data_IF_330375461828
#
_entry.id   IF_330375461828
#
_cell.length_a   1.000
_cell.length_b   1.000
_cell.length_c   1.000
_cell.angle_alpha   90.00
_cell.angle_beta   90.00
_cell.angle_gamma   90.00
#
_symmetry.space_group_name_H-M   'P 1'
#
loop_
_entity.id
_entity.type
_entity.pdbx_description
1 polymer ?
#
# COMPACT_ATOMS: atom_id res chain seq x y z
N UNK A 1 -10.66 -27.29 -0.73
CA UNK A 1 -10.37 -26.88 0.39
C UNK A 1 -11.59 -25.72 0.81
N UNK A 2 -11.31 -25.52 2.29
CA UNK A 2 -12.65 -25.07 2.77
C UNK A 2 -12.57 -23.37 3.22
N UNK A 3 -13.01 -22.77 2.65
CA UNK A 3 -13.64 -21.20 3.12
C UNK A 3 -13.94 -21.27 4.22
N UNK A 4 -12.59 -20.45 5.38
CA UNK A 4 -12.62 -20.27 6.80
C UNK A 4 -13.89 -19.05 7.35
N UNK A 5 -13.23 -18.19 6.45
CA UNK A 5 -14.29 -16.57 6.47
C UNK A 5 -15.18 -16.32 5.35
N UNK A 6 -16.42 -15.72 5.53
CA UNK A 6 -17.01 -16.11 4.72
C UNK A 6 -16.97 -14.67 3.74
N UNK A 7 -16.79 -13.74 4.40
CA UNK A 7 -16.45 -12.68 3.24
C UNK A 7 -15.01 -12.30 3.29
N UNK A 8 -14.34 -11.47 3.93
CA UNK A 8 -12.68 -11.45 3.99
C UNK A 8 -12.30 -11.16 5.11
N UNK A 9 -10.96 -11.49 5.45
CA UNK A 9 -10.20 -11.72 6.24
C UNK A 9 -9.99 -9.61 6.83
N UNK A 10 -10.29 -9.87 8.37
CA UNK A 10 -10.19 -8.77 8.87
C UNK A 10 -8.92 -8.34 9.39
N UNK A 11 -8.80 -6.45 9.65
CA UNK A 11 -7.50 -6.38 9.79
C UNK A 11 -6.66 -6.52 8.77
N UNK A 12 -6.73 -6.21 7.73
CA UNK A 12 -5.75 -6.02 7.13
C UNK A 12 -5.64 -4.63 6.21
N UNK A 13 -5.13 -4.33 4.62
CA UNK A 13 -5.80 -3.87 3.62
C UNK A 13 -5.98 -4.20 2.55
N UNK A 14 -6.77 -3.65 1.86
CA UNK A 14 -7.85 -4.27 0.50
C UNK A 14 -8.10 -5.98 0.99
N UNK A 15 -8.80 -6.64 0.13
CA UNK A 15 -9.77 -7.66 0.67
C UNK A 15 -9.18 -9.13 -0.08
N UNK A 16 -8.92 -9.92 1.19
CA UNK A 16 -8.61 -10.92 0.89
C UNK A 16 -9.40 -12.34 1.36
N UNK A 17 -9.23 -13.45 0.82
CA UNK A 17 -10.30 -14.38 1.69
C UNK A 17 -8.81 -15.51 1.94
N UNK A 18 -9.06 -16.30 2.92
CA UNK A 18 -7.93 -17.81 3.50
C UNK A 18 -8.69 -18.80 3.20
N UNK A 19 -7.86 -19.40 2.32
CA UNK A 19 -8.56 -20.88 1.85
C UNK A 19 -7.94 -21.62 3.27
N UNK A 20 -8.28 -22.52 3.95
CA UNK A 20 -7.30 -23.60 4.51
C UNK A 20 -7.52 -25.24 4.07
N UNK A 21 -7.05 -26.08 4.03
CA UNK A 21 -6.94 -27.52 3.94
C UNK A 21 -6.21 -28.84 5.12
N UNK A 22 -6.97 -28.49 5.88
CA UNK A 22 -6.76 -29.19 6.71
C UNK A 22 -6.30 -30.37 6.89
N UNK A 23 -7.02 -30.88 5.85
CA UNK A 23 -6.33 -32.68 5.76
C UNK A 23 -5.10 -32.57 4.50
N UNK A 24 -4.42 -31.00 3.88
CA UNK A 24 -3.30 -31.78 3.45
C UNK A 24 -2.21 -30.46 4.32
N UNK A 25 -3.23 -29.88 5.28
CA UNK A 25 -1.93 -28.67 6.03
C UNK A 25 -1.59 -27.83 5.22
N UNK A 26 -2.42 -27.03 4.02
CA UNK A 26 -2.11 -26.05 3.27
C UNK A 26 -3.25 -24.53 3.34
N UNK A 27 -2.68 -23.58 3.35
CA UNK A 27 -3.13 -22.66 3.71
C UNK A 27 -2.83 -21.40 2.13
N UNK A 28 -4.25 -21.27 1.86
CA UNK A 28 -3.84 -20.51 0.71
C UNK A 28 -4.36 -18.99 0.43
N UNK A 29 -3.66 -17.29 0.55
CA UNK A 29 -4.46 -16.41 0.62
C UNK A 29 -4.67 -16.16 -1.12
N UNK A 30 -6.35 -15.75 -1.44
CA UNK A 30 -6.96 -15.16 -2.71
C UNK A 30 -7.11 -13.64 -2.31
N UNK A 31 -6.19 -13.21 -3.45
CA UNK A 31 -6.65 -11.95 -3.32
C UNK A 31 -7.98 -11.52 -4.35
N UNK A 32 -8.66 -10.84 -3.58
CA UNK A 32 -10.12 -10.92 -4.12
C UNK A 32 -10.69 -9.42 -4.52
N UNK A 33 -9.29 -8.06 -4.26
CA UNK A 33 -10.01 -6.83 -4.38
C UNK A 33 -9.88 -6.48 -6.04
N UNK A 34 -11.26 -5.80 -6.09
CA UNK A 34 -11.16 -5.13 -7.74
C UNK A 34 -10.17 -4.24 -8.30
N UNK A 35 -9.84 -4.49 -9.44
CA UNK A 35 -9.05 -3.10 -10.40
C UNK A 35 -9.33 -2.05 -10.40
N UNK A 36 -8.52 -1.00 -9.63
CA UNK A 36 -9.21 0.49 -9.31
C UNK A 36 -8.78 1.01 -10.20
N UNK A 37 -7.52 0.49 -11.72
CA UNK A 37 -7.30 0.75 -12.73
C UNK A 37 -6.52 2.83 -12.60
N UNK A 38 -5.72 2.96 -11.32
CA UNK A 38 -4.98 3.99 -11.14
C UNK A 38 -4.25 4.68 -12.59
N UNK A 39 -3.64 3.68 -12.91
CA UNK A 39 -3.01 3.65 -14.18
C UNK A 39 -3.85 4.17 -15.18
N UNK A 40 -4.48 3.35 -15.24
CA UNK A 40 -5.65 4.20 -16.71
C UNK A 40 -5.90 5.61 -15.80
N UNK A 41 -6.36 5.60 -15.04
CA UNK A 41 -6.83 7.03 -14.30
C UNK A 41 -6.07 8.13 -14.57
N UNK A 42 -4.68 8.11 -14.80
CA UNK A 42 -3.56 9.35 -14.87
C UNK A 42 -3.32 9.58 -16.27
N UNK A 43 -3.97 8.62 -17.35
CA UNK A 43 -3.69 8.95 -19.09
C UNK A 43 -4.12 10.23 -19.09
N UNK A 44 -3.11 11.25 -19.85
CA UNK A 44 -3.73 12.67 -20.64
C UNK A 44 -3.98 13.26 -19.36
N UNK A 45 -3.63 12.79 -18.15
CA UNK A 45 -4.01 14.22 -17.19
C UNK A 45 -2.65 15.01 -17.05
N UNK A 46 -2.46 16.40 -16.72
CA UNK A 46 -1.29 16.79 -15.78
C UNK A 46 -0.58 16.15 -15.17
N UNK A 47 0.89 16.05 -15.32
CA UNK A 47 1.37 15.52 -14.74
C UNK A 47 2.06 16.15 -13.32
N UNK A 48 1.28 17.25 -12.75
CA UNK A 48 1.30 17.79 -11.73
C UNK A 48 -0.02 17.03 -10.83
N UNK A 49 -0.77 16.55 -11.25
CA UNK A 49 -1.69 15.92 -10.59
C UNK A 49 -1.68 14.96 -10.37
N UNK A 50 -0.83 13.85 -10.61
CA UNK A 50 -0.21 12.31 -10.73
C UNK A 50 -0.23 12.16 -9.06
N UNK A 51 0.81 12.76 -8.59
CA UNK A 51 1.32 12.49 -7.47
C UNK A 51 -0.44 12.29 -6.46
N UNK A 52 -0.84 13.30 -6.11
CA UNK A 52 -2.17 13.40 -5.58
C UNK A 52 -2.87 12.24 -6.09
N UNK A 53 -2.92 11.78 -7.12
CA UNK A 53 -4.26 10.79 -7.61
C UNK A 53 -3.39 9.32 -7.41
N UNK A 54 -2.19 9.30 -7.34
CA UNK A 54 -1.78 7.97 -7.05
C UNK A 54 -1.54 7.09 -5.37
N UNK A 55 -1.50 8.78 -4.85
CA UNK A 55 -1.44 8.54 -3.40
C UNK A 55 -2.33 7.93 -2.97
N UNK A 56 -3.93 8.00 -3.73
CA UNK A 56 -4.90 7.29 -3.13
C UNK A 56 -5.16 5.69 -3.52
N UNK A 57 -4.10 5.23 -4.15
CA UNK A 57 -3.45 3.89 -4.32
C UNK A 57 -3.53 3.02 -2.61
N UNK A 58 -3.10 3.29 -2.27
CA UNK A 58 -3.28 3.06 -0.56
C UNK A 58 -3.26 3.72 0.66
N UNK A 59 -4.26 3.93 1.18
CA UNK A 59 -4.74 4.78 2.59
C UNK A 59 -4.09 4.75 3.56
N UNK A 60 -2.79 3.41 3.60
CA UNK A 60 -1.99 3.03 4.72
C UNK A 60 -0.47 3.69 4.31
N UNK A 61 0.16 3.22 3.15
CA UNK A 61 1.40 3.62 2.42
C UNK A 61 1.40 5.25 1.48
N UNK A 62 0.07 6.00 1.82
CA UNK A 62 0.01 6.87 0.07
C UNK A 62 1.67 7.89 0.18
N UNK A 63 2.59 8.02 1.21
CA UNK A 63 3.66 8.78 1.14
C UNK A 63 4.41 7.86 0.17
N UNK A 64 4.40 6.92 -0.11
CA UNK A 64 5.78 5.90 -0.79
C UNK A 64 5.16 5.86 -2.24
N UNK A 65 3.43 6.07 -2.83
CA UNK A 65 2.83 6.00 -3.93
C UNK A 65 3.40 7.35 -4.69
N UNK A 66 2.94 8.72 -4.08
CA UNK A 66 3.28 10.10 -4.02
C UNK A 66 4.94 10.32 -4.21
N UNK A 67 5.91 9.55 -3.12
CA UNK A 67 6.86 9.79 -3.69
C UNK A 67 7.70 9.05 -4.55
N UNK A 68 7.63 7.57 -5.48
CA UNK A 68 7.50 7.02 -6.57
C UNK A 68 7.04 7.57 -7.49
N UNK A 69 5.70 7.97 -7.54
CA UNK A 69 5.40 9.23 -8.73
C UNK A 69 6.13 10.42 -9.23
N UNK A 70 6.40 10.95 -7.94
CA UNK A 70 7.92 11.80 -7.90
C UNK A 70 8.84 12.07 -8.84
N UNK A 71 9.32 10.69 -8.39
CA UNK A 71 10.90 10.11 -8.97
C UNK A 71 10.72 9.78 -10.26
N UNK A 72 9.66 9.42 -10.56
CA UNK A 72 9.10 8.75 -12.05
C UNK A 72 8.93 9.87 -13.11
N UNK A 73 8.55 10.90 -12.76
CA UNK A 73 8.33 11.88 -13.28
C UNK A 73 9.57 12.82 -13.43
N UNK A 74 10.49 13.02 -12.45
CA UNK A 74 11.70 13.60 -12.67
C UNK A 74 12.59 12.97 -13.36
N UNK A 75 12.34 11.58 -13.31
CA UNK A 75 13.25 10.49 -14.21
C UNK A 75 12.75 10.75 -15.76
N UNK A 76 11.42 11.21 -15.90
CA UNK A 76 10.70 11.51 -17.13
C UNK A 76 11.08 12.44 -17.75
N UNK A 77 11.15 13.56 -17.43
CA UNK A 77 11.42 15.23 -17.40
C UNK A 77 13.09 15.79 -17.24
N UNK A 78 13.97 14.10 -16.80
CA UNK A 78 15.40 14.91 -16.77
C UNK A 78 15.69 15.97 -16.18
N UNK A 79 15.19 15.59 -14.81
CA UNK A 79 15.27 16.36 -13.39
C UNK A 79 16.22 15.77 -12.29
N UNK A 80 17.20 16.45 -11.94
CA UNK A 80 17.95 16.33 -11.10
C UNK A 80 17.61 17.21 -9.63
N UNK A 81 17.38 16.05 -8.79
CA UNK A 81 16.81 17.03 -7.22
C UNK A 81 18.54 17.01 -6.14
N UNK A 82 18.35 18.19 -5.68
CA UNK A 82 19.74 18.48 -5.09
C UNK A 82 19.34 17.25 -3.63
N UNK A 83 20.60 17.27 -2.55
CA UNK A 83 20.67 16.56 -1.55
C UNK A 83 19.73 16.66 -0.68
N UNK A 84 19.43 17.97 -0.19
CA UNK A 84 18.49 18.28 0.36
C UNK A 84 16.91 17.86 0.43
N UNK A 85 17.05 18.21 -0.94
CA UNK A 85 15.15 17.20 -1.36
C UNK A 85 15.33 15.89 -1.09
N UNK A 86 16.71 15.38 -1.06
CA UNK A 86 16.54 13.51 -1.11
C UNK A 86 16.50 13.29 0.59
N UNK A 87 17.28 14.07 1.38
CA UNK A 87 17.06 14.29 2.92
C UNK A 87 15.68 14.34 3.04
N UNK A 88 15.25 15.23 2.64
CA UNK A 88 13.85 15.71 2.99
C UNK A 88 12.73 14.58 2.57
N UNK A 89 12.48 13.52 1.40
CA UNK A 89 11.75 12.54 1.09
C UNK A 89 12.54 10.99 1.68
N UNK A 90 13.47 10.77 2.19
CA UNK A 90 14.18 9.74 2.96
C UNK A 90 13.18 10.34 4.96
N UNK A 91 13.60 11.51 5.44
CA UNK A 91 12.30 11.75 6.30
C UNK A 91 11.22 11.66 6.41
N UNK A 92 10.22 12.09 5.44
CA UNK A 92 9.13 11.90 5.22
C UNK A 92 8.70 10.33 4.72
N UNK A 93 9.57 9.64 4.17
CA UNK A 93 9.27 7.81 4.05
C UNK A 93 9.32 7.02 5.55
N UNK A 94 10.49 7.72 5.92
CA UNK A 94 10.86 7.11 7.59
C UNK A 94 9.29 7.50 8.53
N UNK A 95 9.30 8.62 8.22
CA UNK A 95 8.05 8.89 9.11
C UNK A 95 6.62 8.05 8.95
N UNK A 96 6.60 8.06 7.89
CA UNK A 96 4.86 7.02 7.03
C UNK A 96 5.58 5.33 8.08
N UNK A 97 6.57 5.23 7.31
CA UNK A 97 6.78 3.46 8.13
C UNK A 97 7.05 3.55 9.41
N UNK A 98 7.12 4.38 10.16
CA UNK A 98 7.00 4.41 11.51
C UNK A 98 5.70 4.61 12.04
N UNK A 99 4.53 5.50 11.56
CA UNK A 99 3.11 5.29 11.90
C UNK A 99 3.01 4.16 11.27
N UNK A 100 3.19 3.60 10.22
CA UNK A 100 2.38 1.97 9.62
C UNK A 100 2.49 0.88 10.61
N UNK A 101 3.95 0.75 10.73
CA UNK A 101 4.24 -0.49 11.49
C UNK A 101 3.44 -0.17 13.01
N UNK A 102 3.48 0.97 13.63
CA UNK A 102 2.86 1.47 14.79
C UNK A 102 1.35 0.93 14.71
N UNK A 103 0.74 1.60 13.75
CA UNK A 103 -0.64 1.06 12.85
C UNK A 103 -0.66 -0.29 12.75
N UNK A 104 0.13 -1.19 12.39
CA UNK A 104 0.20 -2.38 12.23
C UNK A 104 0.40 -3.12 13.36
N UNK A 105 1.11 -2.80 14.86
CA UNK A 105 1.40 -3.59 15.88
C UNK A 105 0.35 -3.09 16.77
N UNK A 106 -0.34 -2.18 16.96
CA UNK A 106 -1.08 -1.67 17.83
C UNK A 106 -2.71 -1.81 17.17
N UNK A 107 -2.98 -1.92 16.07
CA UNK A 107 -4.48 -2.55 15.72
C UNK A 107 -4.93 -2.87 15.03
N UNK A 108 -3.74 -3.99 14.58
CA UNK A 108 -3.80 -4.98 13.10
C UNK A 108 -3.32 -6.40 14.00
N UNK A 109 -2.40 -6.01 14.54
CA UNK A 109 -1.50 -7.13 15.10
C UNK A 109 -1.70 -8.23 16.39
N UNK A 110 -1.52 -6.89 17.50
CA UNK A 110 -1.21 -6.73 18.40
C UNK A 110 -2.72 -7.55 19.46
N UNK A 111 -4.05 -6.72 18.90
CA UNK A 111 -5.67 -7.55 19.54
C UNK A 111 -5.51 -8.86 19.35
N UNK A 112 -4.61 -9.81 18.64
CA UNK A 112 -4.32 -11.21 18.27
C UNK A 112 -4.15 -11.97 19.55
N UNK A 113 -3.11 -11.17 20.27
CA UNK A 113 -2.25 -11.48 21.03
C UNK A 113 -2.74 -11.41 22.58
N UNK A 114 -3.38 -10.56 22.75
CA UNK A 114 -3.92 -10.27 23.96
C UNK A 114 -5.03 -10.54 24.14
N UNK A 115 -5.47 -11.17 25.74
CA UNK A 115 -6.45 -11.70 26.18
C UNK A 115 -7.36 -10.91 26.98
#
# INVERSE_FOLDING_TARGET
MKKIVKDYITKIEGHGSLHINFKKYTAQLEVTEGERLFENLVLGRNYQDIPFIVSRICGICPTAHCLAAVEGLEKALDIDVNQTIQNYRKIMLAAQVIQSHNLHLFFLALPDYLE
#
